data_IF_652751190371
#
_entry.id   IF_652751190371
#
_cell.length_a   1.000
_cell.length_b   1.000
_cell.length_c   1.000
_cell.angle_alpha   90.00
_cell.angle_beta   90.00
_cell.angle_gamma   90.00
#
_symmetry.space_group_name_H-M   'P 1'
#
loop_
_entity.id
_entity.type
_entity.pdbx_description
1 polymer ?
#
# COMPACT_ATOMS: atom_id res chain seq x y z
N UNK A 1 8.46 19.98 28.99
CA UNK A 1 8.64 19.53 28.06
C UNK A 1 8.59 17.99 27.52
N UNK A 2 8.46 16.87 28.94
CA UNK A 2 8.18 15.70 28.09
C UNK A 2 6.43 15.30 27.84
N UNK A 3 5.55 16.48 27.81
CA UNK A 3 4.59 16.36 26.95
C UNK A 3 4.16 16.48 25.59
N UNK A 4 5.48 17.56 25.00
CA UNK A 4 5.46 17.76 23.75
C UNK A 4 6.48 16.88 23.13
N UNK A 5 7.35 16.35 24.22
CA UNK A 5 8.20 15.07 23.46
C UNK A 5 7.04 13.55 22.72
N UNK A 6 6.30 13.58 23.35
CA UNK A 6 5.64 12.41 23.61
C UNK A 6 4.38 12.54 22.31
N UNK A 7 4.27 13.99 22.08
CA UNK A 7 3.16 14.38 21.34
C UNK A 7 4.05 14.74 19.79
N UNK A 8 4.84 14.50 19.69
CA UNK A 8 6.17 14.82 18.66
C UNK A 8 6.03 13.36 18.42
N UNK A 9 6.25 12.09 19.44
CA UNK A 9 6.74 10.94 19.19
C UNK A 9 5.22 10.39 18.28
N UNK A 10 3.90 10.66 18.93
CA UNK A 10 2.46 9.95 18.48
C UNK A 10 2.37 10.57 17.14
N UNK A 11 2.93 11.80 16.82
CA UNK A 11 2.14 12.06 15.19
C UNK A 11 3.43 11.74 14.33
N UNK A 12 4.39 11.45 14.77
CA UNK A 12 5.76 10.71 14.03
C UNK A 12 4.78 9.38 13.87
N UNK A 13 4.46 8.29 15.02
CA UNK A 13 3.75 7.53 14.61
C UNK A 13 2.78 7.38 13.76
N UNK A 14 2.05 7.88 14.00
CA UNK A 14 0.19 8.36 13.18
C UNK A 14 0.71 8.47 11.57
N UNK A 15 1.71 9.64 11.38
CA UNK A 15 1.88 9.84 10.02
C UNK A 15 2.45 8.35 9.10
N UNK A 16 3.34 7.34 9.56
CA UNK A 16 3.85 6.48 9.38
C UNK A 16 2.94 5.41 9.45
N UNK A 17 1.81 4.99 9.94
CA UNK A 17 0.59 4.16 10.27
C UNK A 17 -0.33 5.04 9.13
N UNK A 18 -0.90 6.09 8.91
CA UNK A 18 -1.50 6.48 7.55
C UNK A 18 -1.44 6.01 6.64
N UNK A 19 0.30 6.38 6.09
CA UNK A 19 1.11 6.13 4.86
C UNK A 19 1.08 4.54 4.97
N UNK A 20 1.05 3.21 5.60
CA UNK A 20 0.80 2.64 5.36
C UNK A 20 -0.16 2.18 4.97
N UNK A 21 -1.26 2.51 5.57
CA UNK A 21 -2.60 1.96 5.64
C UNK A 21 -3.12 2.60 4.41
N UNK A 22 -2.37 3.74 3.61
CA UNK A 22 -2.84 3.98 2.33
C UNK A 22 -2.47 3.34 1.55
N UNK A 23 -0.99 2.26 1.47
CA UNK A 23 -0.51 1.70 1.00
C UNK A 23 -1.39 -0.11 0.72
N UNK A 24 -2.05 -0.57 1.54
CA UNK A 24 -2.90 -1.25 1.54
C UNK A 24 -4.17 -1.23 1.13
N UNK A 25 -4.89 0.44 1.24
CA UNK A 25 -6.23 0.60 0.52
C UNK A 25 -5.95 0.77 -0.77
N UNK A 26 -4.55 0.96 -1.43
CA UNK A 26 -4.33 1.23 -2.63
C UNK A 26 -4.35 -0.10 -3.83
N UNK A 27 -3.63 -1.07 -2.89
CA UNK A 27 -3.97 -2.98 -3.38
C UNK A 27 -5.09 -3.10 -3.39
N UNK A 28 -5.83 -3.11 -2.54
CA UNK A 28 -7.08 -3.71 -2.62
C UNK A 28 -8.02 -2.74 -3.50
N UNK A 29 -7.64 -1.54 -4.02
CA UNK A 29 -8.49 -0.60 -4.79
C UNK A 29 -8.22 -0.89 -6.50
N UNK A 30 -7.27 -1.41 -6.57
CA UNK A 30 -6.20 -1.49 -7.83
C UNK A 30 -7.04 -3.19 -7.97
N UNK A 31 -6.96 -3.59 -7.24
CA UNK A 31 -6.83 -5.26 -7.24
C UNK A 31 -8.52 -5.50 -8.02
N UNK A 32 -9.39 -4.82 -7.30
CA UNK A 32 -10.68 -4.49 -7.36
C UNK A 32 -11.60 -3.59 -8.22
N UNK A 33 -10.85 -2.71 -8.86
CA UNK A 33 -11.21 -2.21 -10.03
C UNK A 33 -10.65 -3.39 -11.62
N UNK A 34 -9.20 -3.50 -11.56
CA UNK A 34 -8.88 -4.38 -12.56
C UNK A 34 -9.07 -5.77 -12.32
N UNK A 35 -9.30 -6.22 -11.49
CA UNK A 35 -10.12 -7.33 -11.08
C UNK A 35 -11.92 -7.55 -11.78
N UNK A 36 -12.77 -6.57 -11.76
CA UNK A 36 -14.00 -6.24 -12.44
C UNK A 36 -13.73 -5.87 -13.46
N UNK A 37 -12.72 -5.39 -14.08
CA UNK A 37 -12.65 -4.90 -15.62
C UNK A 37 -12.27 -5.95 -16.18
N UNK A 38 -11.59 -7.00 -15.84
CA UNK A 38 -10.86 -7.91 -16.78
C UNK A 38 -10.64 -9.40 -16.36
N UNK A 39 -9.78 -9.58 -14.94
CA UNK A 39 -10.70 -10.90 -14.46
C UNK A 39 -9.92 -10.94 -12.96
N UNK A 40 -10.19 -11.38 -11.94
CA UNK A 40 -9.92 -11.37 -10.24
C UNK A 40 -8.41 -11.16 -10.30
N UNK A 41 -7.91 -12.68 -10.92
CA UNK A 41 -6.28 -12.90 -11.07
C UNK A 41 -5.49 -11.59 -11.71
N UNK A 42 -6.15 -11.11 -13.02
CA UNK A 42 -5.08 -10.34 -13.20
C UNK A 42 -5.37 -8.82 -12.56
N UNK A 43 -6.63 -8.85 -11.55
CA UNK A 43 -6.59 -7.57 -10.52
C UNK A 43 -5.48 -7.87 -9.60
N UNK A 44 -5.53 -9.39 -9.21
CA UNK A 44 -3.89 -9.51 -8.10
C UNK A 44 -2.79 -8.66 -8.54
N UNK A 45 -2.24 -9.60 -9.79
CA UNK A 45 -1.17 -9.18 -10.50
C UNK A 45 -1.35 -7.70 -10.64
N UNK A 46 -2.15 -6.73 -10.79
CA UNK A 46 -2.11 -5.58 -11.21
C UNK A 46 -1.50 -4.46 -9.36
N UNK A 47 -2.13 -5.31 -8.83
CA UNK A 47 -2.03 -4.58 -7.38
C UNK A 47 -0.22 -4.80 -7.23
N UNK A 48 0.21 -6.19 -7.17
CA UNK A 48 1.49 -6.70 -6.81
C UNK A 48 2.22 -6.34 -8.33
N UNK A 49 2.30 -5.71 -9.49
CA UNK A 49 3.07 -4.92 -10.09
C UNK A 49 3.48 -3.53 -9.44
N UNK A 50 1.71 -2.62 -9.25
CA UNK A 50 1.28 -1.81 -9.31
C UNK A 50 2.71 -1.03 -7.75
N UNK A 51 2.64 -2.25 -6.56
CA UNK A 51 3.58 -1.96 -5.52
C UNK A 51 5.11 -1.71 -5.88
N UNK A 52 5.49 -2.69 -6.70
CA UNK A 52 6.82 -2.97 -7.38
C UNK A 52 7.12 -1.72 -7.89
N UNK A 53 5.94 -1.64 -8.72
CA UNK A 53 6.28 0.05 -9.38
C UNK A 53 6.74 1.13 -8.53
N UNK A 54 5.66 1.20 -7.71
CA UNK A 54 5.94 2.60 -6.93
C UNK A 54 7.31 2.73 -6.62
N UNK A 55 8.05 1.48 -5.56
CA UNK A 55 8.68 1.43 -4.70
C UNK A 55 9.87 1.68 -5.82
N UNK A 56 10.07 1.23 -6.75
CA UNK A 56 10.92 1.47 -8.19
C UNK A 56 11.14 2.93 -8.32
N UNK A 57 9.52 3.77 -8.28
CA UNK A 57 9.58 5.25 -9.01
C UNK A 57 9.80 6.34 -7.90
N UNK A 58 9.90 5.47 -6.58
CA UNK A 58 10.40 6.57 -5.36
C UNK A 58 12.01 6.23 -5.47
N UNK A 59 12.85 4.64 -5.56
CA UNK A 59 14.12 4.54 -5.70
C UNK A 59 14.68 5.76 -6.66
N UNK A 60 13.69 5.48 -8.10
CA UNK A 60 14.52 6.28 -9.28
C UNK A 60 14.44 7.76 -8.76
N UNK A 61 13.44 8.59 -8.36
CA UNK A 61 12.87 9.73 -8.23
C UNK A 61 13.71 10.36 -7.13
N UNK A 62 13.96 9.97 -6.54
CA UNK A 62 14.49 10.55 -4.39
C UNK A 62 13.60 10.88 -3.78
N UNK A 63 12.21 10.59 -4.26
CA UNK A 63 11.43 11.70 -3.92
C UNK A 63 10.59 11.21 -2.51
N UNK A 64 11.02 9.66 -2.70
CA UNK A 64 9.80 8.57 -1.70
C UNK A 64 10.74 7.49 -0.59
N UNK A 65 10.95 7.10 0.17
CA UNK A 65 11.62 5.79 0.57
C UNK A 65 11.38 4.76 0.30
N UNK A 66 12.18 4.46 -0.16
CA UNK A 66 12.46 2.76 -0.79
C UNK A 66 11.66 1.65 0.51
N UNK A 67 10.23 1.49 0.78
CA UNK A 67 10.43 0.38 1.55
C UNK A 67 9.30 -0.75 1.15
N UNK A 68 9.82 -2.10 1.28
CA UNK A 68 9.61 -3.44 1.46
C UNK A 68 8.28 -3.06 2.05
N UNK A 69 8.15 -3.41 2.76
CA UNK A 69 6.88 -2.99 3.69
C UNK A 69 5.57 -2.49 3.20
N UNK A 70 5.83 -1.29 2.20
CA UNK A 70 4.60 -0.42 1.61
C UNK A 70 4.59 -1.23 0.17
N UNK A 71 5.31 -1.80 -0.50
CA UNK A 71 5.06 -3.61 -1.51
C UNK A 71 4.28 -4.41 -0.71
N UNK A 72 4.82 -4.81 0.43
CA UNK A 72 3.52 -5.68 0.95
C UNK A 72 2.54 -5.57 1.36
N UNK A 73 2.30 -4.26 1.98
CA UNK A 73 0.97 -3.95 2.29
C UNK A 73 0.26 -3.73 0.91
N UNK A 74 0.95 -3.05 -0.56
CA UNK A 74 -0.07 -3.29 -1.49
C UNK A 74 -0.58 -4.62 -1.69
N UNK A 75 0.74 -5.17 -1.93
CA UNK A 75 0.36 -6.90 -2.17
C UNK A 75 -0.94 -7.23 -1.71
N UNK A 76 -0.79 -6.90 0.00
CA UNK A 76 -1.85 -8.08 0.64
C UNK A 76 -2.89 -7.24 0.37
N UNK A 77 -2.90 -6.18 0.28
CA UNK A 77 -4.46 -5.46 0.37
C UNK A 77 -5.16 -5.63 -1.37
N UNK A 78 -4.22 -6.57 -2.38
CA UNK A 78 -4.75 -6.84 -3.61
C UNK A 78 -4.98 -8.12 -3.57
N UNK A 79 -4.44 -9.06 -2.89
CA UNK A 79 -4.86 -10.43 -1.83
C UNK A 79 -6.13 -10.35 -1.45
N UNK A 80 -6.56 -9.72 -0.63
CA UNK A 80 -7.87 -9.59 0.34
C UNK A 80 -8.64 -9.16 -0.61
N UNK A 81 -8.79 -8.10 -1.46
CA UNK A 81 -9.48 -7.82 -2.53
C UNK A 81 -9.75 -9.17 -3.38
N UNK A 82 -9.05 -9.68 -4.08
CA UNK A 82 -9.24 -11.57 -4.67
C UNK A 82 -10.17 -12.00 -3.89
N UNK A 83 -9.58 -12.26 -2.37
CA UNK A 83 -10.19 -13.32 -1.82
C UNK A 83 -11.84 -13.18 -1.51
N UNK A 84 -11.82 -11.71 -1.14
CA UNK A 84 -13.16 -11.21 -0.96
C UNK A 84 -13.98 -11.66 -2.29
N UNK A 85 -14.06 -10.66 -3.66
CA UNK A 85 -14.38 -11.16 -4.56
C UNK A 85 -14.51 -12.34 -5.31
N UNK A 86 -13.58 -13.45 -4.65
CA UNK A 86 -13.70 -14.97 -5.30
C UNK A 86 -14.50 -15.65 -4.62
N UNK A 87 -14.66 -15.73 -3.41
CA UNK A 87 -15.80 -16.66 -3.12
C UNK A 87 -17.43 -15.68 -3.64
#
# INVERSE_FOLDING_TARGET
MLRKMIDFWYSKMEGKYLSRMGHFTTGFMISTIAGHLVSLLIGLIAAVIAGMAKEWIDKESGKGEVSFVAFLLTALGGLLAYTILGI
#
